data_IF_274997972152
#
_entry.id   IF_274997972152
#
_cell.length_a   1.000
_cell.length_b   1.000
_cell.length_c   1.000
_cell.angle_alpha   90.00
_cell.angle_beta   90.00
_cell.angle_gamma   90.00
#
_symmetry.space_group_name_H-M   'P 1'
#
loop_
_entity.id
_entity.type
_entity.pdbx_description
1 polymer ?
#
# COMPACT_ATOMS: atom_id res chain seq x y z
N UNK A 1 -31.84 -16.45 -32.19
CA UNK A 1 -30.85 -15.60 -32.14
C UNK A 1 -30.56 -14.44 -31.40
N UNK A 2 -31.66 -13.73 -31.17
CA UNK A 2 -31.86 -12.56 -30.14
C UNK A 2 -31.71 -12.89 -29.02
N UNK A 3 -32.86 -13.89 -28.26
CA UNK A 3 -32.54 -14.37 -27.16
C UNK A 3 -31.23 -15.37 -26.87
N UNK A 4 -30.34 -15.36 -27.41
CA UNK A 4 -28.86 -16.15 -26.98
C UNK A 4 -28.31 -15.15 -26.90
N UNK A 5 -28.58 -13.83 -27.72
CA UNK A 5 -27.81 -12.92 -26.83
C UNK A 5 -28.33 -11.49 -25.99
N UNK A 6 -29.42 -12.18 -25.62
CA UNK A 6 -30.18 -11.31 -24.36
C UNK A 6 -29.90 -12.47 -23.15
N UNK A 7 -29.99 -13.64 -23.13
CA UNK A 7 -29.27 -14.57 -21.84
C UNK A 7 -27.63 -14.04 -22.02
N UNK A 8 -26.99 -13.87 -22.93
CA UNK A 8 -25.66 -13.54 -22.75
C UNK A 8 -25.16 -12.67 -21.51
N UNK A 9 -26.06 -11.27 -22.27
CA UNK A 9 -26.27 -10.23 -21.73
C UNK A 9 -26.46 -10.10 -20.47
N UNK A 10 -27.24 -10.57 -19.93
CA UNK A 10 -27.96 -11.04 -19.05
C UNK A 10 -26.84 -11.62 -17.98
N UNK A 11 -26.36 -12.90 -18.34
CA UNK A 11 -25.17 -14.03 -17.61
C UNK A 11 -24.20 -12.63 -17.22
N UNK A 12 -23.58 -11.79 -18.20
CA UNK A 12 -22.65 -10.68 -17.91
C UNK A 12 -23.07 -10.05 -17.08
N UNK A 13 -23.85 -9.11 -17.00
CA UNK A 13 -24.41 -7.96 -16.08
C UNK A 13 -24.93 -8.92 -13.96
N UNK A 14 -24.99 -9.85 -14.59
CA UNK A 14 -25.10 -10.66 -13.15
C UNK A 14 -23.65 -11.44 -12.50
N UNK A 15 -23.14 -11.35 -13.54
CA UNK A 15 -21.60 -11.77 -13.02
C UNK A 15 -20.94 -10.59 -12.45
N UNK A 16 -21.25 -9.98 -13.57
CA UNK A 16 -20.34 -8.09 -12.98
C UNK A 16 -20.58 -7.52 -11.85
N UNK A 17 -22.10 -8.25 -11.64
CA UNK A 17 -23.34 -7.82 -9.98
C UNK A 17 -22.66 -8.61 -9.00
N UNK A 18 -22.29 -9.65 -9.19
CA UNK A 18 -21.32 -10.61 -8.31
C UNK A 18 -19.73 -9.99 -8.00
N UNK A 19 -19.16 -9.54 -8.93
CA UNK A 19 -17.57 -9.23 -8.88
C UNK A 19 -17.78 -7.17 -8.57
N UNK A 20 -18.80 -6.78 -8.22
CA UNK A 20 -18.73 -5.40 -7.74
C UNK A 20 -18.84 -5.61 -6.62
N UNK A 21 -17.43 -5.65 -6.35
CA UNK A 21 -16.93 -5.68 -4.48
C UNK A 21 -17.28 -4.08 -4.35
N UNK A 22 -18.31 -4.15 -3.22
CA UNK A 22 -18.40 -2.45 -3.00
C UNK A 22 -17.35 -1.57 -2.58
N UNK A 23 -17.09 -0.27 -2.65
CA UNK A 23 -16.45 0.31 -2.58
C UNK A 23 -15.85 0.29 -1.00
N UNK A 24 -17.21 0.30 -0.19
CA UNK A 24 -16.12 0.05 1.00
C UNK A 24 -15.48 -0.61 1.82
N UNK A 25 -15.49 -2.07 0.98
CA UNK A 25 -14.67 -2.94 1.09
C UNK A 25 -13.60 -2.95 0.78
N UNK A 26 -12.81 -1.98 0.02
CA UNK A 26 -11.60 -1.77 -0.10
C UNK A 26 -10.89 -0.65 0.58
N UNK A 27 -12.09 0.41 1.04
CA UNK A 27 -11.97 1.09 2.09
C UNK A 27 -11.46 0.95 3.46
N UNK A 28 -12.76 -0.01 3.72
CA UNK A 28 -11.89 -1.28 5.23
C UNK A 28 -10.71 -1.70 5.17
N UNK A 29 -10.61 -2.16 4.33
CA UNK A 29 -9.19 -3.30 3.90
C UNK A 29 -8.05 -2.36 3.68
N UNK A 30 -8.25 -1.13 3.50
CA UNK A 30 -7.19 0.14 3.41
C UNK A 30 -6.98 0.41 5.12
N UNK A 31 -7.87 0.91 5.42
CA UNK A 31 -8.41 1.50 6.99
C UNK A 31 -7.23 -0.10 8.13
N UNK A 32 -7.57 -0.70 7.66
CA UNK A 32 -6.95 -2.34 8.38
C UNK A 32 -5.71 -2.10 7.73
N UNK A 33 -5.36 -2.23 6.88
CA UNK A 33 -3.83 -2.28 6.52
C UNK A 33 -2.98 -1.02 7.04
N UNK A 34 -3.59 0.13 7.03
CA UNK A 34 -2.56 1.22 7.21
C UNK A 34 -2.58 0.89 8.84
N UNK A 35 -3.56 0.55 9.92
CA UNK A 35 -3.82 0.83 11.26
C UNK A 35 -2.43 -0.16 11.78
N UNK A 36 -2.31 -1.44 10.73
CA UNK A 36 -1.48 -2.47 11.19
C UNK A 36 -0.39 -2.11 10.83
N UNK A 37 0.41 -0.78 9.69
CA UNK A 37 1.34 -0.25 9.45
C UNK A 37 1.78 0.81 10.68
N UNK A 38 0.66 1.57 11.17
CA UNK A 38 0.83 2.67 12.27
C UNK A 38 1.31 1.67 13.58
N UNK A 39 1.12 0.83 14.11
CA UNK A 39 1.03 -0.23 15.12
C UNK A 39 2.54 -0.65 14.57
N UNK A 40 2.83 -1.41 14.02
CA UNK A 40 3.74 -1.56 13.59
C UNK A 40 4.96 -0.64 13.49
N UNK A 41 4.91 0.15 13.32
CA UNK A 41 6.08 1.49 13.36
C UNK A 41 6.29 1.66 14.78
N UNK A 42 5.23 1.66 15.40
CA UNK A 42 4.94 2.12 17.09
C UNK A 42 5.76 1.19 17.43
N UNK A 43 5.62 -0.50 17.07
CA UNK A 43 5.75 -1.93 18.84
C UNK A 43 7.14 -1.60 17.65
N UNK A 44 8.04 -1.70 16.48
CA UNK A 44 9.21 -2.26 16.07
C UNK A 44 10.25 -1.05 16.01
N UNK A 45 11.18 -2.03 16.45
CA UNK A 45 12.75 -0.95 16.73
C UNK A 45 13.33 -1.01 15.74
N UNK A 46 13.78 -2.44 15.08
CA UNK A 46 14.08 -2.80 13.51
C UNK A 46 13.84 -1.56 12.79
N UNK A 47 14.54 -0.93 12.31
CA UNK A 47 15.10 -0.42 11.33
C UNK A 47 13.80 -0.65 9.71
N UNK A 48 14.53 -1.94 9.26
CA UNK A 48 13.88 -3.07 7.76
C UNK A 48 12.40 -3.12 8.41
N UNK A 49 12.01 -2.99 9.69
CA UNK A 49 10.70 -3.77 9.99
C UNK A 49 9.76 -2.51 9.86
N UNK A 50 10.76 -1.40 10.31
CA UNK A 50 9.76 -0.07 10.33
C UNK A 50 9.65 0.38 8.96
N UNK A 51 10.20 0.11 8.03
CA UNK A 51 10.46 0.37 6.58
C UNK A 51 9.59 -0.40 5.81
N UNK A 52 9.28 -1.68 6.07
CA UNK A 52 8.45 -2.52 5.99
C UNK A 52 7.01 -1.70 6.41
N UNK A 53 7.04 -1.44 7.78
CA UNK A 53 5.53 -1.02 8.00
C UNK A 53 4.80 0.38 7.23
N UNK A 54 6.16 1.44 7.02
CA UNK A 54 5.68 2.55 6.10
C UNK A 54 5.35 2.03 4.98
N UNK A 55 6.09 0.92 4.04
CA UNK A 55 5.48 0.86 2.96
C UNK A 55 4.21 0.26 2.67
N UNK A 56 3.86 -1.07 3.77
CA UNK A 56 2.09 -1.29 4.26
C UNK A 56 1.38 -0.04 4.17
N UNK A 57 2.01 0.81 5.00
CA UNK A 57 0.87 2.05 4.64
C UNK A 57 0.62 3.17 3.49
N UNK A 58 2.03 3.16 3.06
CA UNK A 58 1.92 3.58 1.67
C UNK A 58 0.77 2.81 0.22
N UNK A 59 1.12 1.34 0.85
CA UNK A 59 -0.13 0.64 0.12
C UNK A 59 -1.40 0.49 0.43
N UNK A 60 -1.56 0.70 1.89
CA UNK A 60 -2.92 1.16 1.66
C UNK A 60 -3.54 2.52 1.27
N UNK A 61 -2.63 3.62 1.48
CA UNK A 61 -2.95 4.73 0.88
C UNK A 61 -3.52 4.83 -0.82
N UNK A 62 -2.21 3.49 -1.44
CA UNK A 62 -2.80 3.44 -2.78
C UNK A 62 -4.07 2.94 -3.30
N UNK A 63 -4.52 1.35 -2.62
CA UNK A 63 -5.92 0.88 -2.52
C UNK A 63 -6.44 1.70 -2.28
N UNK A 64 -6.51 2.74 -1.60
CA UNK A 64 -7.94 3.94 -1.26
C UNK A 64 -7.87 4.74 -2.64
N UNK A 65 -6.78 5.20 -3.30
CA UNK A 65 -6.69 6.27 -4.68
C UNK A 65 -6.92 4.86 -5.91
N UNK A 66 -6.89 3.30 -5.92
CA UNK A 66 -7.56 2.93 -6.79
C UNK A 66 -8.99 2.78 -6.65
N UNK A 67 -9.46 2.35 -5.33
CA UNK A 67 -10.69 2.33 -5.31
C UNK A 67 -11.74 3.42 -5.30
N UNK A 68 -11.52 4.65 -5.26
CA UNK A 68 -11.99 5.82 -5.58
C UNK A 68 -12.09 6.10 -7.29
N UNK A 69 -10.41 5.37 -8.09
CA UNK A 69 -10.80 5.64 -9.36
C UNK A 69 -11.36 4.97 -9.90
N UNK A 70 -11.78 4.01 -9.48
CA UNK A 70 -12.36 2.82 -10.12
C UNK A 70 -14.38 3.18 -10.11
N UNK A 71 -14.33 3.78 -8.99
CA UNK A 71 -15.99 4.12 -8.16
C UNK A 71 -15.96 5.85 -9.43
N UNK A 72 -15.52 6.46 -9.38
CA UNK A 72 -15.81 7.49 -10.32
C UNK A 72 -15.60 7.40 -11.69
N UNK A 73 -14.57 6.29 -11.79
CA UNK A 73 -14.35 5.94 -13.44
C UNK A 73 -13.74 6.86 -14.01
N UNK A 74 -12.54 7.59 -12.92
CA UNK A 74 -11.52 8.74 -13.57
C UNK A 74 -10.22 7.42 -13.12
N UNK A 75 -8.92 7.84 -14.08
CA UNK A 75 -7.72 7.35 -14.60
C UNK A 75 -7.03 8.41 -13.03
N UNK A 76 -7.41 9.37 -12.69
CA UNK A 76 -6.72 10.56 -12.21
C UNK A 76 -6.45 9.98 -10.59
N UNK A 77 -6.92 9.34 -9.53
CA UNK A 77 -6.46 8.24 -9.07
C UNK A 77 -5.07 7.13 -9.44
N UNK A 78 -5.56 6.54 -10.76
CA UNK A 78 -4.12 5.80 -10.69
C UNK A 78 -3.06 6.64 -11.01
N UNK A 79 -3.04 7.73 -11.39
CA UNK A 79 -1.89 8.29 -11.81
C UNK A 79 -1.25 8.82 -10.14
N UNK A 80 -2.28 8.99 -9.73
CA UNK A 80 -1.98 9.02 -8.22
C UNK A 80 -1.25 8.04 -7.37
N UNK A 81 -1.35 7.09 -7.64
CA UNK A 81 -0.82 5.87 -7.43
C UNK A 81 0.52 5.50 -7.97
N UNK A 82 1.01 5.54 -9.50
CA UNK A 82 2.27 5.65 -9.70
C UNK A 82 3.22 6.46 -9.20
N UNK A 83 2.63 7.86 -8.78
CA UNK A 83 3.65 8.83 -8.13
C UNK A 83 3.44 7.95 -7.09
N UNK A 84 2.83 8.24 -6.14
CA UNK A 84 3.31 7.41 -5.09
C UNK A 84 4.23 6.20 -4.70
N UNK A 85 3.77 5.21 -5.60
CA UNK A 85 4.80 4.11 -5.63
C UNK A 85 6.27 4.55 -6.59
N UNK A 86 6.35 5.49 -7.35
CA UNK A 86 7.59 6.11 -7.86
C UNK A 86 8.35 6.73 -6.66
N UNK A 87 7.88 7.02 -6.04
CA UNK A 87 8.30 7.71 -4.59
C UNK A 87 8.20 6.68 -3.59
N UNK A 88 8.01 5.80 -3.27
CA UNK A 88 7.94 5.03 -2.39
C UNK A 88 9.42 4.11 -2.88
N UNK A 89 9.40 3.81 -4.24
CA UNK A 89 10.84 3.19 -4.87
C UNK A 89 11.89 4.33 -4.47
N UNK A 90 11.96 5.23 -4.48
CA UNK A 90 13.39 6.04 -4.66
C UNK A 90 13.49 6.05 -2.98
N UNK A 91 12.44 6.11 -1.89
CA UNK A 91 12.34 6.33 -0.59
C UNK A 91 13.08 4.80 0.18
N UNK A 92 12.86 3.54 -0.21
CA UNK A 92 12.87 2.42 0.02
C UNK A 92 14.88 2.23 -0.57
N UNK A 93 14.74 2.75 -1.74
CA UNK A 93 16.24 2.86 -2.25
C UNK A 93 17.45 3.54 -1.83
N UNK A 94 16.85 4.61 -0.85
CA UNK A 94 18.07 5.52 -0.32
C UNK A 94 17.61 5.06 1.28
N UNK A 95 16.86 4.71 1.93
CA UNK A 95 16.37 4.19 3.08
C UNK A 95 17.18 2.62 3.25
N UNK A 96 17.49 1.85 2.46
CA UNK A 96 18.35 0.47 2.31
C UNK A 96 19.86 0.97 2.02
N UNK A 97 20.15 2.23 1.43
CA UNK A 97 21.35 2.31 1.54
C UNK A 97 21.86 2.78 2.85
N UNK A 98 20.98 3.64 3.60
CA UNK A 98 21.10 4.23 4.52
C UNK A 98 21.42 3.14 5.98
N UNK A 99 20.43 2.07 5.70
CA UNK A 99 20.64 0.91 6.85
C UNK A 99 21.89 0.06 6.23
N UNK A 100 22.58 -0.05 5.07
CA UNK A 100 23.63 -0.52 5.05
C UNK A 100 24.64 0.00 5.99
N UNK A 101 25.02 1.60 5.43
CA UNK A 101 25.59 2.13 5.91
C UNK A 101 26.17 2.08 7.77
N UNK A 102 25.10 1.99 8.09
CA UNK A 102 24.56 2.04 9.73
C UNK A 102 25.15 0.80 10.07
N UNK A 103 24.69 -0.46 9.73
CA UNK A 103 25.22 -2.30 9.72
C UNK A 103 26.61 -2.30 9.43
N UNK A 104 27.16 -1.83 8.46
CA UNK A 104 28.46 -1.50 8.08
C UNK A 104 29.77 -1.54 9.09
N UNK A 105 28.89 0.13 10.50
CA UNK A 105 29.48 0.83 11.39
C UNK A 105 29.78 0.12 12.33
N UNK A 106 28.56 -0.03 12.66
CA UNK A 106 27.30 -0.64 13.92
C UNK A 106 27.14 -2.45 14.12
N UNK A 107 26.83 -3.08 13.35
CA UNK A 107 26.13 -4.44 13.65
C UNK A 107 25.22 -4.41 14.55
N UNK A 108 24.07 -3.44 14.52
CA UNK A 108 22.84 -3.43 14.49
C UNK A 108 22.20 -2.84 14.08
N UNK A 109 20.72 -3.03 13.77
CA UNK A 109 19.68 -2.53 13.21
C UNK A 109 18.20 -1.72 13.81
N UNK A 110 18.63 -1.83 15.15
CA UNK A 110 18.40 -1.21 16.30
C UNK A 110 17.95 0.21 15.86
N UNK A 111 17.14 0.82 16.04
CA UNK A 111 16.63 2.43 16.09
C UNK A 111 17.56 2.78 17.73
N UNK A 112 17.51 2.73 18.88
CA UNK A 112 18.35 2.60 19.91
C UNK A 112 19.64 3.08 19.87
N UNK A 113 20.38 1.86 18.95
CA UNK A 113 21.50 1.67 18.70
C UNK A 113 22.15 2.26 17.82
N UNK A 114 21.00 3.44 17.02
CA UNK A 114 21.59 4.14 16.17
C UNK A 114 21.86 6.02 16.93
N UNK A 115 21.21 5.99 17.88
CA UNK A 115 21.47 7.52 18.24
C UNK A 115 22.83 7.38 19.00
N UNK A 116 23.58 8.75 17.97
CA UNK A 116 24.91 9.05 17.93
C UNK A 116 24.88 10.03 19.23
N UNK A 117 23.77 10.77 19.47
CA UNK A 117 23.92 11.83 20.67
C UNK A 117 23.65 11.78 22.12
N UNK A 118 24.02 10.17 22.22
CA UNK A 118 24.03 9.12 23.59
C UNK A 118 25.43 9.65 24.34
N UNK A 119 25.70 10.48 24.63
CA UNK A 119 27.33 10.88 25.04
C UNK A 119 27.01 10.37 26.47
#
# INVERSE_FOLDING_TARGET
MLTTWIKSLTKIEALRKVMDVHLSWYLALSAILFTIGVVGVIIKRNIISMFMCIELMLNAVNLTFVAFSSYFRDVTGQLFVFIVMTVAAAEAAVGLGIIIAIFRNRESLDVDDANILKL
#
